data_IF_659383304615
#
_entry.id   IF_659383304615
#
_cell.length_a   1.000
_cell.length_b   1.000
_cell.length_c   1.000
_cell.angle_alpha   90.00
_cell.angle_beta   90.00
_cell.angle_gamma   90.00
#
_symmetry.space_group_name_H-M   'P 1'
#
loop_
_entity.id
_entity.type
_entity.pdbx_description
1 polymer ?
#
# COMPACT_ATOMS: atom_id res chain seq x y z
N UNK A 1 2.29 42.65 1.93
CA UNK A 1 3.17 41.99 2.50
C UNK A 1 2.17 41.16 3.13
N UNK A 2 3.07 39.72 3.41
CA UNK A 2 2.69 38.60 4.10
C UNK A 2 1.32 37.68 3.81
N UNK A 3 2.38 36.73 2.52
CA UNK A 3 1.85 35.35 2.88
C UNK A 3 2.23 34.65 3.62
N UNK A 4 1.35 33.78 4.73
CA UNK A 4 1.48 32.96 5.63
C UNK A 4 2.29 31.67 5.57
N UNK A 5 3.39 31.59 5.96
CA UNK A 5 3.83 30.60 6.01
C UNK A 5 2.82 29.46 6.60
N UNK A 6 2.77 28.42 5.71
CA UNK A 6 2.03 26.87 6.59
C UNK A 6 2.94 25.88 6.52
N UNK A 7 3.72 26.33 8.14
CA UNK A 7 4.11 24.94 8.81
C UNK A 7 2.91 24.19 9.23
N UNK A 8 2.94 23.41 8.75
CA UNK A 8 1.92 21.57 8.94
C UNK A 8 3.54 21.09 9.43
N UNK A 9 3.11 21.12 11.04
CA UNK A 9 3.86 20.38 12.26
C UNK A 9 2.78 18.95 11.83
N UNK A 10 3.63 18.04 12.30
CA UNK A 10 3.21 16.43 13.01
C UNK A 10 2.00 15.62 11.56
N UNK A 11 3.03 15.18 10.98
CA UNK A 11 1.75 14.61 9.92
C UNK A 11 1.22 13.18 10.88
N UNK A 12 0.44 12.95 10.97
CA UNK A 12 -0.94 12.14 11.86
C UNK A 12 -1.36 11.28 10.39
N UNK A 13 -0.76 10.07 10.75
CA UNK A 13 -0.90 8.62 9.06
C UNK A 13 -1.85 7.78 9.91
N UNK A 14 -3.28 7.52 9.56
CA UNK A 14 -4.09 6.53 10.00
C UNK A 14 -3.67 5.58 8.95
N UNK A 15 -3.65 4.40 10.36
CA UNK A 15 -3.45 2.99 9.53
C UNK A 15 -4.99 2.43 9.74
N UNK A 16 -5.46 1.50 8.47
CA UNK A 16 -7.09 0.98 8.68
C UNK A 16 -7.27 -0.59 9.43
N UNK A 17 -8.23 -0.26 10.01
CA UNK A 17 -8.83 -1.10 10.69
C UNK A 17 -10.57 -1.19 10.25
N UNK A 18 -10.79 -1.94 9.42
CA UNK A 18 -12.19 -1.84 9.63
C UNK A 18 -13.07 -0.54 8.37
N UNK A 19 -13.04 -0.94 7.83
CA UNK A 19 -14.71 -0.52 6.72
C UNK A 19 -14.53 -0.77 5.46
N UNK A 20 -15.12 -1.84 4.92
CA UNK A 20 -16.04 -2.15 3.98
C UNK A 20 -17.51 -1.45 4.18
N UNK A 21 -17.82 -0.37 4.15
CA UNK A 21 -19.41 -0.56 4.40
C UNK A 21 -20.14 -1.38 3.19
N UNK A 22 -21.31 -2.61 3.85
CA UNK A 22 -21.40 -3.41 3.11
C UNK A 22 -22.80 -2.67 2.62
N UNK A 23 -22.72 -2.13 1.42
CA UNK A 23 -24.11 -1.70 0.48
C UNK A 23 -25.14 -2.74 0.57
N UNK A 24 -25.90 -2.77 1.43
CA UNK A 24 -27.25 -3.67 1.15
C UNK A 24 -27.87 -3.67 -0.43
N UNK A 25 -27.92 -4.78 -0.54
CA UNK A 25 -28.65 -5.21 -1.88
C UNK A 25 -30.37 -5.33 -1.40
N UNK A 26 -30.89 -3.95 -2.18
CA UNK A 26 -31.98 -3.19 -2.23
C UNK A 26 -33.13 -4.60 -2.37
N UNK A 27 -33.57 -5.06 -1.64
CA UNK A 27 -35.15 -6.35 -2.19
C UNK A 27 -36.16 -5.21 -0.87
N UNK A 28 -37.01 -5.39 -2.17
CA UNK A 28 -38.50 -4.82 -1.26
C UNK A 28 -38.55 -4.52 -0.02
N UNK A 29 -39.15 -3.33 0.88
CA UNK A 29 -39.84 -3.17 2.17
C UNK A 29 -39.84 -1.67 1.89
N UNK A 30 -41.59 -2.37 2.41
CA UNK A 30 -42.56 -0.89 2.25
C UNK A 30 -42.22 0.60 2.92
N UNK A 31 -43.01 1.81 2.76
CA UNK A 31 -42.54 3.00 2.53
C UNK A 31 -43.18 3.34 3.85
N UNK A 32 -43.52 2.65 5.15
CA UNK A 32 -44.23 3.23 6.16
C UNK A 32 -43.35 3.21 7.78
N UNK A 33 -42.04 2.42 7.54
CA UNK A 33 -40.86 1.98 8.49
C UNK A 33 -40.41 2.85 8.98
N UNK A 34 -39.70 4.32 7.62
CA UNK A 34 -38.64 4.90 7.49
C UNK A 34 -38.16 6.35 8.82
N UNK A 35 -39.28 6.27 9.44
CA UNK A 35 -39.03 7.84 9.98
C UNK A 35 -38.88 7.59 11.63
N UNK A 36 -38.99 6.41 12.28
CA UNK A 36 -38.49 6.20 13.59
C UNK A 36 -37.48 5.32 14.05
N UNK A 37 -36.08 4.76 12.55
CA UNK A 37 -35.38 3.91 12.80
C UNK A 37 -34.14 4.75 12.23
N UNK A 38 -34.42 6.55 12.31
CA UNK A 38 -32.82 7.40 11.70
C UNK A 38 -32.22 8.14 13.20
N UNK A 39 -32.37 7.31 14.12
CA UNK A 39 -32.49 8.52 15.49
C UNK A 39 -30.93 7.89 16.64
N UNK A 40 -30.76 6.65 16.45
CA UNK A 40 -30.07 6.23 17.89
C UNK A 40 -28.95 4.71 17.55
N UNK A 41 -28.44 5.08 16.12
CA UNK A 41 -27.05 4.36 16.05
C UNK A 41 -26.46 4.71 15.00
N UNK A 42 -25.74 6.23 15.34
CA UNK A 42 -24.48 6.36 14.35
C UNK A 42 -23.77 5.40 14.64
N UNK A 43 -23.12 5.00 13.58
CA UNK A 43 -21.72 3.85 14.31
C UNK A 43 -20.70 4.63 14.66
N UNK A 44 -20.50 4.29 16.08
CA UNK A 44 -19.01 4.76 16.20
C UNK A 44 -17.64 4.83 15.41
N UNK A 45 -17.55 5.97 15.15
CA UNK A 45 -16.20 6.10 14.53
C UNK A 45 -15.31 6.02 15.33
N UNK A 46 -14.58 4.28 15.14
CA UNK A 46 -13.34 3.65 16.26
C UNK A 46 -11.98 4.62 15.52
N UNK A 47 -11.51 5.48 16.11
CA UNK A 47 -10.55 6.29 16.99
C UNK A 47 -9.51 6.21 15.70
N UNK A 48 -8.61 7.71 15.38
CA UNK A 48 -7.44 7.69 14.74
C UNK A 48 -6.48 6.53 15.56
N UNK A 49 -5.66 5.69 14.68
CA UNK A 49 -4.91 4.80 15.44
C UNK A 49 -3.64 5.73 15.16
N UNK A 50 -3.40 6.19 16.56
CA UNK A 50 -1.81 6.73 16.89
C UNK A 50 -0.88 5.68 17.03
N UNK A 51 0.04 6.52 15.59
CA UNK A 51 0.79 5.22 15.29
C UNK A 51 2.19 5.66 15.96
N UNK A 52 2.93 4.10 16.30
CA UNK A 52 4.15 4.52 17.40
C UNK A 52 4.82 4.79 16.98
N UNK A 53 5.76 5.77 18.15
CA UNK A 53 7.21 6.68 17.59
C UNK A 53 7.98 5.17 16.52
N UNK A 54 8.53 5.68 15.60
CA UNK A 54 9.67 4.75 14.45
C UNK A 54 10.95 4.53 15.32
N UNK A 55 11.07 3.09 15.42
CA UNK A 55 12.14 2.67 16.07
C UNK A 55 13.40 1.92 14.77
N UNK A 56 14.44 2.07 15.18
CA UNK A 56 15.12 1.11 13.73
C UNK A 56 14.93 1.61 12.45
N UNK A 57 14.84 2.67 12.05
CA UNK A 57 14.09 3.27 10.37
C UNK A 57 15.48 3.45 9.57
N UNK A 58 16.66 3.09 10.02
CA UNK A 58 17.78 2.91 9.33
C UNK A 58 18.03 1.67 8.21
N UNK A 59 18.00 1.83 7.38
CA UNK A 59 18.50 0.35 6.49
C UNK A 59 20.17 -0.08 6.65
N UNK A 60 20.28 -0.75 7.26
CA UNK A 60 21.96 -1.44 7.64
C UNK A 60 22.38 -2.19 6.57
N UNK A 61 21.49 -3.71 6.65
CA UNK A 61 21.76 -4.14 5.48
C UNK A 61 20.11 -4.52 4.42
N UNK A 62 20.85 -5.33 3.56
CA UNK A 62 19.63 -5.86 2.70
C UNK A 62 19.88 -6.61 1.37
N UNK A 63 19.32 -7.61 1.51
CA UNK A 63 19.63 -9.11 1.28
C UNK A 63 18.67 -9.72 0.26
N UNK A 64 19.22 -10.07 -0.58
CA UNK A 64 18.09 -10.81 -1.82
C UNK A 64 18.16 -12.31 -1.10
N UNK A 65 16.66 -12.53 -0.81
CA UNK A 65 16.91 -14.17 0.24
C UNK A 65 16.42 -15.18 -1.03
N UNK A 66 15.40 -14.60 -2.04
CA UNK A 66 14.66 -16.04 -2.55
C UNK A 66 13.55 -14.95 -3.64
N UNK A 67 13.11 -15.96 -4.87
CA UNK A 67 12.49 -15.68 -5.40
C UNK A 67 10.94 -16.67 -6.09
N UNK A 68 10.26 -16.45 -5.97
CA UNK A 68 9.26 -17.83 -5.43
C UNK A 68 8.17 -17.42 -6.48
N UNK A 69 7.62 -18.48 -7.23
CA UNK A 69 6.36 -18.59 -8.34
C UNK A 69 5.02 -18.93 -7.67
N UNK A 70 5.46 -19.30 -6.28
CA UNK A 70 4.39 -19.73 -5.84
C UNK A 70 4.26 -19.80 -3.65
N UNK A 71 3.72 -19.66 -3.33
CA UNK A 71 3.26 -19.26 -1.96
C UNK A 71 4.51 -20.74 -0.89
N UNK A 72 4.36 -21.57 -1.54
CA UNK A 72 4.92 -22.91 -0.68
C UNK A 72 6.75 -22.57 -0.85
N UNK A 73 7.19 -21.70 -1.89
CA UNK A 73 8.15 -21.50 -1.64
C UNK A 73 8.96 -20.18 -1.48
N UNK A 74 7.87 -19.49 -0.66
CA UNK A 74 8.27 -18.34 0.17
C UNK A 74 9.22 -18.74 1.61
N UNK A 75 9.84 -17.61 1.89
CA UNK A 75 10.38 -18.02 3.31
C UNK A 75 9.25 -18.18 4.32
N UNK A 76 10.04 -18.82 4.83
CA UNK A 76 9.25 -19.42 6.67
C UNK A 76 8.55 -17.73 6.91
N UNK A 77 7.19 -17.71 7.21
CA UNK A 77 6.36 -16.17 7.45
C UNK A 77 6.54 -16.07 8.83
N UNK A 78 8.02 -15.84 9.38
CA UNK A 78 8.46 -15.25 10.73
C UNK A 78 8.86 -13.86 10.67
N UNK A 79 9.05 -13.29 10.23
CA UNK A 79 9.16 -11.83 10.28
C UNK A 79 7.84 -10.89 9.41
N UNK A 80 7.88 -9.30 9.94
CA UNK A 80 6.75 -8.69 9.12
C UNK A 80 7.49 -8.68 7.73
N UNK A 81 6.36 -8.54 6.68
CA UNK A 81 6.64 -8.51 5.41
C UNK A 81 5.88 -6.82 5.06
N UNK A 82 6.50 -6.28 4.09
CA UNK A 82 6.38 -5.34 3.34
C UNK A 82 6.20 -5.55 1.82
N UNK A 83 4.69 -5.49 1.28
CA UNK A 83 4.54 -6.16 0.00
C UNK A 83 4.77 -4.80 -0.79
N UNK A 84 5.57 -4.40 -1.49
CA UNK A 84 5.29 -3.37 -2.89
C UNK A 84 4.73 -3.97 -4.24
N UNK A 85 3.97 -3.41 -4.75
CA UNK A 85 2.77 -3.15 -5.71
C UNK A 85 2.67 -2.52 -6.19
N UNK A 86 2.18 -2.37 -8.10
CA UNK A 86 1.95 -1.35 -8.89
C UNK A 86 1.95 -1.76 -10.13
N UNK A 87 1.38 -0.64 -10.60
CA UNK A 87 1.79 -1.15 -12.44
C UNK A 87 2.87 -1.13 -12.87
N UNK A 88 2.98 -2.17 -14.03
CA UNK A 88 4.50 -2.41 -14.37
C UNK A 88 5.01 -0.42 -15.09
N UNK A 89 6.14 -0.21 -14.94
CA UNK A 89 7.28 0.65 -14.63
C UNK A 89 6.64 1.63 -13.66
N UNK A 90 5.89 1.80 -12.99
CA UNK A 90 5.37 2.52 -12.11
C UNK A 90 6.51 3.20 -11.24
N UNK A 91 7.62 2.27 -10.79
CA UNK A 91 9.24 2.79 -9.82
C UNK A 91 9.26 1.78 -9.25
N UNK A 92 8.80 0.71 -8.77
CA UNK A 92 9.30 -0.27 -7.88
C UNK A 92 10.15 -0.64 -7.70
N UNK A 93 10.90 -1.03 -8.50
CA UNK A 93 12.42 -1.78 -8.42
C UNK A 93 13.33 -0.08 -8.04
N UNK A 94 12.62 0.93 -8.45
CA UNK A 94 13.55 1.64 -8.35
C UNK A 94 13.64 2.09 -6.67
N UNK A 95 12.14 2.43 -6.29
CA UNK A 95 11.51 2.47 -4.94
C UNK A 95 12.45 1.82 -4.15
N UNK A 96 12.84 -0.12 -4.50
CA UNK A 96 13.30 -0.72 -3.74
C UNK A 96 14.67 -0.64 -3.48
N UNK A 97 15.52 -0.57 -4.31
CA UNK A 97 17.10 0.38 -4.27
C UNK A 97 16.88 1.55 -3.51
N UNK A 98 16.16 2.61 -3.73
CA UNK A 98 15.90 3.66 -3.22
C UNK A 98 15.97 3.77 -1.58
N UNK A 99 14.92 2.32 -1.21
CA UNK A 99 14.64 2.76 0.33
C UNK A 99 16.39 1.54 0.84
N UNK A 100 16.68 0.52 0.29
CA UNK A 100 18.20 0.18 0.59
C UNK A 100 19.12 0.53 0.47
N UNK A 101 19.54 1.58 -0.39
CA UNK A 101 20.39 2.46 -0.85
C UNK A 101 21.31 1.30 -1.61
N UNK A 102 20.63 0.24 -2.42
CA UNK A 102 21.56 -0.37 -3.10
C UNK A 102 20.67 -0.55 -4.98
N UNK A 103 21.58 0.07 -5.29
CA UNK A 103 21.33 0.21 -6.83
C UNK A 103 21.28 -1.00 -8.04
N UNK A 104 21.49 -2.09 -7.22
CA UNK A 104 21.60 -3.40 -7.80
C UNK A 104 20.53 -4.76 -7.18
N UNK A 105 20.30 -4.37 -6.11
CA UNK A 105 19.07 -4.92 -5.45
C UNK A 105 18.12 -5.59 -6.14
N UNK A 106 17.19 -4.40 -6.72
CA UNK A 106 16.28 -5.36 -7.17
C UNK A 106 16.51 -4.60 -8.94
N UNK A 107 16.53 -5.51 -9.94
CA UNK A 107 16.60 -5.20 -11.23
C UNK A 107 15.65 -4.68 -11.63
N UNK A 108 16.25 -3.41 -12.26
CA UNK A 108 15.45 -1.93 -12.95
C UNK A 108 15.11 -2.42 -14.25
N UNK A 109 14.41 -3.19 -15.05
CA UNK A 109 13.96 -3.82 -16.43
C UNK A 109 13.20 -2.45 -16.85
N UNK A 110 13.85 -1.87 -17.99
CA UNK A 110 12.49 -0.87 -19.07
C UNK A 110 11.68 -1.84 -19.87
N UNK A 111 11.73 -3.03 -19.70
CA UNK A 111 11.19 -4.02 -20.49
C UNK A 111 9.95 -4.66 -19.74
N UNK A 112 8.44 -4.50 -19.66
CA UNK A 112 7.74 -5.28 -18.77
C UNK A 112 7.89 -6.54 -18.81
N UNK A 113 6.96 -7.38 -17.45
CA UNK A 113 6.61 -8.50 -17.59
C UNK A 113 7.20 -9.96 -17.88
N UNK A 114 8.43 -9.19 -17.35
CA UNK A 114 9.64 -10.46 -17.29
C UNK A 114 9.63 -10.88 -15.52
N UNK A 115 8.86 -10.06 -14.48
CA UNK A 115 8.86 -10.51 -13.03
C UNK A 115 7.13 -11.71 -12.54
N UNK A 116 7.54 -13.02 -12.88
CA UNK A 116 6.37 -13.55 -12.43
C UNK A 116 6.46 -14.41 -11.05
N UNK A 117 7.58 -13.55 -10.38
CA UNK A 117 7.72 -14.12 -9.29
C UNK A 117 7.50 -12.80 -8.10
N UNK A 118 7.37 -13.62 -6.70
CA UNK A 118 8.11 -13.23 -5.71
C UNK A 118 9.27 -12.81 -4.96
N UNK A 119 10.03 -11.97 -5.01
CA UNK A 119 11.01 -11.53 -4.71
C UNK A 119 11.67 -11.04 -2.79
N UNK A 120 11.74 -11.70 -2.21
CA UNK A 120 11.88 -11.14 -0.70
C UNK A 120 13.28 -10.73 -0.65
N UNK A 121 13.47 -9.45 -0.04
CA UNK A 121 14.63 -9.03 0.72
C UNK A 121 14.80 -9.02 1.76
N UNK A 122 15.23 -9.55 2.77
CA UNK A 122 15.85 -9.22 4.10
C UNK A 122 16.33 -8.05 4.54
N UNK A 123 15.74 -7.42 5.03
CA UNK A 123 16.41 -6.35 5.01
C UNK A 123 16.83 -5.93 6.81
N UNK A 124 17.75 -5.68 7.63
CA UNK A 124 18.71 -5.26 8.65
C UNK A 124 18.25 -6.88 9.60
N UNK A 125 18.18 -8.04 8.77
CA UNK A 125 17.65 -9.42 9.40
C UNK A 125 16.32 -9.09 10.37
N UNK A 126 15.29 -8.16 10.33
CA UNK A 126 14.43 -8.43 10.93
C UNK A 126 12.95 -8.03 10.33
N UNK A 127 13.02 -8.02 9.16
CA UNK A 127 11.59 -8.01 8.03
C UNK A 127 12.18 -7.86 6.95
N UNK A 128 10.86 -8.10 6.43
CA UNK A 128 11.21 -8.73 4.62
C UNK A 128 10.55 -7.10 4.05
N UNK A 129 10.99 -6.68 2.92
CA UNK A 129 10.41 -6.18 1.57
C UNK A 129 10.59 -7.15 0.90
N UNK A 130 9.26 -7.14 0.32
CA UNK A 130 8.96 -8.21 -0.78
C UNK A 130 8.27 -7.75 -1.93
N UNK A 131 8.42 -7.74 -3.04
CA UNK A 131 8.34 -6.81 -4.41
C UNK A 131 7.69 -8.05 -5.17
N UNK A 132 6.25 -7.86 -5.40
CA UNK A 132 4.82 -8.46 -6.13
C UNK A 132 5.44 -7.97 -7.80
N UNK A 133 4.70 -8.86 -8.41
CA UNK A 133 4.17 -8.95 -9.96
C UNK A 133 3.96 -7.92 -10.31
N UNK A 134 3.87 -6.68 -10.95
CA UNK A 134 3.57 -5.48 -11.20
C UNK A 134 2.05 -5.69 -12.14
N UNK A 135 0.90 -5.31 -12.21
CA UNK A 135 -0.30 -5.20 -12.77
C UNK A 135 -0.08 -4.44 -14.33
N UNK A 136 -0.95 -4.58 -15.01
CA UNK A 136 -1.43 -4.23 -16.08
C UNK A 136 -0.90 -3.89 -17.23
N UNK A 137 0.74 -4.92 -17.37
CA UNK A 137 0.95 -5.43 -18.80
C UNK A 137 1.00 -7.08 -19.12
N UNK A 138 -0.38 -6.89 -19.96
CA UNK A 138 -0.75 -7.60 -20.71
C UNK A 138 -0.86 -7.83 -21.99
N UNK A 139 0.08 -7.49 -23.07
CA UNK A 139 -0.40 -7.05 -24.10
C UNK A 139 -0.23 -8.54 -25.01
N UNK A 140 -0.44 -9.89 -24.34
CA UNK A 140 -0.66 -11.06 -24.88
C UNK A 140 -1.53 -12.12 -24.19
N UNK A 141 -2.36 -12.59 -24.74
CA UNK A 141 -3.75 -13.32 -23.88
C UNK A 141 -4.63 -12.88 -22.77
N UNK A 142 -5.37 -12.96 -22.74
CA UNK A 142 -6.68 -13.38 -21.68
C UNK A 142 -6.24 -13.88 -20.66
N UNK A 143 -5.19 -15.47 -20.66
CA UNK A 143 -5.06 -15.72 -19.68
C UNK A 143 -3.89 -15.43 -18.91
N UNK A 144 -3.02 -13.99 -19.36
CA UNK A 144 -1.87 -13.42 -18.45
C UNK A 144 -2.80 -12.47 -17.53
N UNK A 145 -3.82 -11.65 -18.02
CA UNK A 145 -4.40 -10.63 -17.47
C UNK A 145 -4.88 -11.62 -15.94
N UNK A 146 -5.19 -12.78 -16.20
CA UNK A 146 -5.86 -13.65 -14.38
C UNK A 146 -4.59 -13.65 -14.09
N UNK A 147 -3.34 -13.57 -14.56
CA UNK A 147 -2.23 -13.82 -13.22
C UNK A 147 -2.10 -13.03 -12.43
N UNK A 148 -2.39 -11.56 -12.32
CA UNK A 148 -2.92 -10.90 -10.89
C UNK A 148 -3.44 -11.35 -10.38
N UNK A 149 -4.78 -12.07 -10.74
CA UNK A 149 -5.61 -12.81 -9.61
C UNK A 149 -5.18 -13.26 -8.60
N UNK A 150 -4.70 -14.65 -9.34
CA UNK A 150 -4.61 -15.91 -8.08
C UNK A 150 -4.33 -15.64 -6.98
N UNK A 151 -2.56 -15.75 -7.75
CA UNK A 151 -1.28 -16.14 -7.22
C UNK A 151 -1.27 -14.63 -6.28
N UNK A 152 -1.13 -13.20 -6.89
CA UNK A 152 -0.91 -12.26 -5.70
C UNK A 152 -2.12 -11.88 -4.85
N UNK A 153 -3.46 -12.45 -5.03
CA UNK A 153 -4.19 -12.46 -3.91
C UNK A 153 -4.09 -13.62 -3.05
N UNK A 154 -3.99 -14.83 -3.62
CA UNK A 154 -3.43 -16.11 -2.70
C UNK A 154 -2.37 -15.67 -1.46
N UNK A 155 -1.19 -14.75 -2.03
CA UNK A 155 -0.41 -14.34 -1.32
C UNK A 155 -0.83 -13.29 -0.34
N UNK A 156 -1.72 -12.24 -0.39
CA UNK A 156 -2.48 -11.33 0.40
C UNK A 156 -3.24 -11.72 1.47
N UNK A 157 -3.45 -13.01 1.35
CA UNK A 157 -4.67 -13.62 2.28
C UNK A 157 -4.34 -14.63 3.56
N UNK A 158 -3.16 -15.54 2.55
CA UNK A 158 -2.73 -16.60 3.29
C UNK A 158 -1.46 -15.80 3.97
N UNK A 159 -1.04 -15.29 3.59
CA UNK A 159 0.42 -14.73 4.37
C UNK A 159 0.22 -13.83 5.42
N UNK A 160 0.18 -14.35 6.89
CA UNK A 160 -0.12 -13.87 8.18
C UNK A 160 0.95 -13.22 8.39
N UNK A 161 2.65 -13.30 7.82
CA UNK A 161 3.57 -11.51 8.21
C UNK A 161 3.39 -10.69 7.56
N UNK A 162 2.47 -10.73 6.63
CA UNK A 162 1.94 -9.75 6.06
C UNK A 162 1.65 -8.42 6.74
N UNK A 163 2.40 -7.30 7.44
CA UNK A 163 1.86 -6.29 7.77
C UNK A 163 1.43 -5.20 6.56
N UNK A 164 1.48 -4.45 6.02
CA UNK A 164 1.07 -3.93 5.30
C UNK A 164 1.54 -4.19 3.71
N UNK A 165 0.67 -3.23 2.73
CA UNK A 165 0.93 -3.67 0.93
C UNK A 165 0.96 -2.05 0.88
N UNK A 166 2.44 -1.79 0.78
CA UNK A 166 2.97 -0.37 -0.26
C UNK A 166 2.25 -0.44 -1.68
N UNK A 167 0.84 0.04 -1.94
CA UNK A 167 0.59 0.15 -3.06
C UNK A 167 1.33 1.66 -4.18
N UNK A 168 2.24 1.07 -4.80
CA UNK A 168 2.55 2.39 -5.77
C UNK A 168 1.76 2.83 -6.76
N UNK A 169 1.91 4.01 -6.93
CA UNK A 169 1.56 4.98 -7.87
C UNK A 169 1.99 5.97 -8.43
N UNK A 170 1.88 6.32 -9.75
CA UNK A 170 2.94 7.42 -10.85
C UNK A 170 2.07 8.40 -10.87
N UNK A 171 2.76 9.17 -9.85
CA UNK A 171 2.52 11.17 -9.68
C UNK A 171 2.43 11.47 -11.15
N UNK A 172 3.08 11.28 -11.97
CA UNK A 172 2.95 11.47 -13.28
C UNK A 172 2.35 11.70 -14.03
N UNK A 173 1.19 10.68 -13.74
CA UNK A 173 0.00 10.60 -14.91
C UNK A 173 -1.61 10.63 -13.89
N UNK A 174 -2.50 11.60 -14.50
CA UNK A 174 -3.62 10.84 -14.23
C UNK A 174 -4.11 9.89 -13.68
N UNK A 175 -4.89 10.11 -13.08
CA UNK A 175 -5.84 8.72 -12.41
C UNK A 175 -6.25 7.60 -12.95
N UNK A 176 -5.55 6.39 -12.82
CA UNK A 176 -5.77 5.28 -13.80
C UNK A 176 -6.65 4.34 -13.05
N UNK A 177 -7.69 4.17 -14.06
CA UNK A 177 -8.60 2.94 -13.20
C UNK A 177 -8.22 1.98 -12.64
N UNK A 178 -7.27 1.58 -13.17
CA UNK A 178 -6.70 -0.32 -12.57
C UNK A 178 -6.15 0.08 -11.14
N UNK A 179 -5.67 1.42 -10.87
CA UNK A 179 -5.30 1.58 -9.97
C UNK A 179 -6.21 1.48 -8.99
N UNK A 180 -7.39 2.33 -8.85
CA UNK A 180 -8.50 2.58 -7.99
C UNK A 180 -9.05 1.32 -8.04
N UNK A 181 -9.08 0.06 -8.66
CA UNK A 181 -9.62 -1.20 -9.13
C UNK A 181 -8.83 -1.90 -7.48
N UNK A 182 -7.54 -1.80 -7.98
CA UNK A 182 -6.47 -2.55 -6.92
C UNK A 182 -6.71 -1.45 -5.52
N UNK A 183 -6.79 -0.43 -5.20
CA UNK A 183 -7.10 -0.23 -3.95
C UNK A 183 -8.34 -0.34 -3.52
N UNK A 184 -9.85 -0.35 -4.09
CA UNK A 184 -10.55 -0.90 -3.83
C UNK A 184 -10.67 -2.36 -3.73
N UNK A 185 -9.74 -3.68 -4.14
CA UNK A 185 -10.33 -5.12 -4.02
C UNK A 185 -9.38 -4.97 -2.72
N UNK A 186 -8.27 -4.00 -2.55
CA UNK A 186 -7.28 -4.20 -1.26
C UNK A 186 -8.13 -3.84 0.31
N UNK A 187 -8.72 -3.18 -0.07
CA UNK A 187 -9.91 -2.32 0.81
C UNK A 187 -11.00 -3.71 1.56
N UNK A 188 -11.50 -4.13 0.24
CA UNK A 188 -12.84 -4.74 0.82
C UNK A 188 -12.41 -6.34 0.79
N UNK A 189 -11.18 -6.58 0.15
CA UNK A 189 -10.47 -7.57 0.89
C UNK A 189 -9.98 -7.64 2.68
N UNK A 190 -9.58 -6.60 2.95
CA UNK A 190 -9.84 -6.46 4.21
C UNK A 190 -7.82 -6.24 4.93
N UNK A 191 -7.27 -5.86 3.36
CA UNK A 191 -5.43 -5.94 3.24
C UNK A 191 -5.42 -5.25 3.95
N UNK A 192 -4.05 -4.72 4.58
CA UNK A 192 -3.69 -3.64 5.04
C UNK A 192 -3.01 -2.95 4.38
N UNK A 193 -3.17 -1.80 3.52
CA UNK A 193 -2.54 -1.15 3.00
C UNK A 193 -2.13 0.04 2.89
N UNK A 194 -1.00 0.96 2.17
CA UNK A 194 -0.61 2.11 2.08
C UNK A 194 -0.37 3.05 0.61
N UNK A 195 -0.84 4.28 0.24
CA UNK A 195 -0.57 4.93 -0.98
C UNK A 195 0.79 5.25 -1.06
N UNK A 196 1.49 5.08 -1.79
CA UNK A 196 2.85 5.39 -2.14
C UNK A 196 3.02 6.39 -3.60
N UNK A 197 2.80 7.71 -3.26
CA UNK A 197 3.18 8.12 -4.85
C UNK A 197 4.05 8.00 -5.23
N UNK A 198 5.10 7.63 -6.41
CA UNK A 198 6.14 7.84 -6.87
C UNK A 198 6.32 8.40 -7.81
N UNK A 199 7.62 9.31 -8.51
CA UNK A 199 7.83 10.04 -9.36
C UNK A 199 7.39 11.33 -9.46
N UNK A 200 7.32 11.94 -7.88
CA UNK A 200 6.68 13.20 -7.67
C UNK A 200 7.47 14.37 -8.31
N UNK A 201 8.76 14.06 -8.86
CA UNK A 201 9.88 15.09 -9.66
C UNK A 201 9.42 15.30 -10.63
N UNK A 202 8.60 14.38 -11.22
CA UNK A 202 8.27 14.24 -12.96
C UNK A 202 7.27 15.27 -13.38
N UNK A 203 7.32 16.29 -14.07
CA UNK A 203 6.60 16.55 -14.89
C UNK A 203 6.50 16.07 -16.47
N UNK A 204 4.96 15.98 -16.52
CA UNK A 204 4.96 15.75 -18.23
C UNK A 204 4.23 16.90 -18.75
N UNK A 205 4.69 17.10 -20.00
CA UNK A 205 4.17 18.15 -21.61
C UNK A 205 2.16 17.81 -21.28
N UNK A 206 1.51 18.94 -21.22
CA UNK A 206 0.07 18.05 -21.36
C UNK A 206 -0.48 17.62 -20.40
N UNK A 207 -0.05 17.04 -19.53
CA UNK A 207 -0.69 16.38 -17.96
C UNK A 207 -0.10 16.97 -16.65
N UNK A 208 -1.81 17.09 -16.02
CA UNK A 208 -1.82 18.07 -14.74
C UNK A 208 -0.29 17.94 -14.06
N UNK A 209 -0.03 18.79 -13.11
CA UNK A 209 1.52 18.55 -11.83
C UNK A 209 0.95 17.07 -11.21
N UNK A 210 2.42 16.79 -10.29
CA UNK A 210 2.15 15.41 -9.52
C UNK A 210 1.21 15.57 -8.36
N UNK A 211 1.11 17.32 -7.83
CA UNK A 211 0.35 16.93 -6.86
C UNK A 211 -1.14 17.52 -7.42
N UNK A 212 -1.50 17.74 -8.29
CA UNK A 212 -2.51 17.61 -8.24
C UNK A 212 -3.34 16.35 -8.61
N UNK A 213 -2.16 15.23 -10.10
CA UNK A 213 -2.51 14.23 -9.93
C UNK A 213 -3.01 13.84 -8.73
N UNK A 214 -2.21 13.22 -7.41
CA UNK A 214 -2.20 12.97 -6.32
C UNK A 214 -3.92 13.11 -5.37
N UNK A 215 -4.12 14.50 -5.78
CA UNK A 215 -5.13 14.67 -5.26
C UNK A 215 -6.09 14.37 -5.50
N UNK A 216 -5.91 14.40 -7.11
CA UNK A 216 -7.51 14.14 -7.82
C UNK A 216 -7.83 12.38 -7.56
N UNK A 217 -6.37 11.90 -7.17
CA UNK A 217 -7.02 10.39 -7.18
C UNK A 217 -7.09 10.06 -5.45
N UNK A 218 -6.84 10.77 -4.49
CA UNK A 218 -7.17 10.87 -3.21
C UNK A 218 -8.61 11.78 -3.46
N UNK A 219 -9.31 12.27 -3.39
CA UNK A 219 -10.97 12.53 -3.94
C UNK A 219 -11.23 11.33 -4.75
N UNK A 220 -10.90 10.84 -5.74
CA UNK A 220 -11.73 9.40 -6.27
C UNK A 220 -12.30 8.68 -5.46
N UNK A 221 -10.92 8.18 -4.58
CA UNK A 221 -11.27 7.19 -3.52
C UNK A 221 -11.72 7.65 -2.50
N UNK A 222 -12.23 8.60 -2.16
CA UNK A 222 -13.12 9.66 -0.76
C UNK A 222 -14.46 9.57 -1.38
N UNK A 223 -14.96 9.47 -2.89
CA UNK A 223 -16.17 9.12 -3.15
C UNK A 223 -16.64 8.18 -2.80
N UNK A 224 -15.94 7.00 -2.17
CA UNK A 224 -16.25 5.36 -1.96
C UNK A 224 -15.61 4.62 -0.89
N UNK A 225 -14.72 5.95 -0.04
CA UNK A 225 -14.21 5.26 1.13
C UNK A 225 -14.43 6.64 2.27
N UNK A 226 -14.65 6.43 3.55
CA UNK A 226 -14.62 6.87 4.73
C UNK A 226 -13.67 7.76 5.30
N UNK A 227 -12.19 7.10 4.78
CA UNK A 227 -11.24 7.88 5.10
C UNK A 227 -9.60 7.03 4.29
N UNK A 228 -9.15 7.76 4.10
CA UNK A 228 -7.82 6.87 3.36
C UNK A 228 -6.88 6.38 3.98
N UNK A 229 -6.29 5.12 3.63
CA UNK A 229 -5.15 4.49 3.78
C UNK A 229 -3.87 5.85 3.99
N UNK A 230 -2.97 5.08 4.92
CA UNK A 230 -1.84 6.26 5.34
C UNK A 230 -0.96 6.62 3.54
N UNK A 231 -0.73 7.59 3.31
CA UNK A 231 -0.33 8.12 2.05
C UNK A 231 1.34 8.93 2.13
N UNK A 232 1.95 8.41 1.62
CA UNK A 232 3.65 8.86 1.49
C UNK A 232 3.90 9.23 -0.39
N UNK A 233 4.60 10.29 -0.21
CA UNK A 233 5.26 10.82 -1.58
C UNK A 233 6.83 11.10 -1.44
N UNK A 234 6.80 9.76 -3.13
CA UNK A 234 8.55 9.83 -2.91
C UNK A 234 9.07 10.20 -4.56
N UNK A 235 10.21 10.07 -4.19
CA UNK A 235 11.12 10.02 -5.61
C UNK A 235 12.31 9.50 -5.64
N UNK A 236 12.75 7.95 -6.49
CA UNK A 236 13.81 7.60 -6.27
C UNK A 236 14.83 8.56 -6.98
N UNK A 237 14.54 9.38 -7.41
CA UNK A 237 15.71 10.23 -8.30
C UNK A 237 16.53 10.97 -7.38
N UNK A 238 15.41 12.27 -6.83
CA UNK A 238 15.85 12.62 -5.60
C UNK A 238 16.05 12.65 -4.34
N UNK A 239 15.60 11.25 -4.49
CA UNK A 239 15.46 10.61 -2.83
C UNK A 239 13.69 10.98 -1.56
N UNK A 240 13.62 11.82 -2.64
CA UNK A 240 12.33 12.95 -1.54
C UNK A 240 11.14 11.46 -1.17
N UNK A 241 10.91 11.70 0.17
CA UNK A 241 10.44 10.68 1.12
C UNK A 241 10.73 9.36 1.52
N UNK A 242 12.04 9.54 1.12
CA UNK A 242 12.79 8.23 1.21
C UNK A 242 12.81 8.15 3.33
N UNK A 243 13.21 9.11 4.05
CA UNK A 243 12.99 8.95 5.16
C UNK A 243 11.45 8.80 6.22
N UNK A 244 10.90 9.65 5.39
CA UNK A 244 9.89 9.38 5.81
C UNK A 244 8.58 8.23 5.60
N UNK A 245 8.87 7.63 4.21
CA UNK A 245 8.66 5.96 3.97
C UNK A 245 9.12 5.26 5.34
N UNK A 246 10.37 5.23 5.15
CA UNK A 246 11.28 4.27 6.16
C UNK A 246 10.79 4.32 7.79
N UNK A 247 10.50 5.91 8.30
CA UNK A 247 9.97 6.37 8.93
C UNK A 247 8.28 5.29 9.75
N UNK A 248 7.79 5.78 8.37
CA UNK A 248 6.52 5.34 8.36
C UNK A 248 6.21 3.54 8.30
N UNK A 249 7.17 2.77 7.66
CA UNK A 249 7.00 1.32 7.55
C UNK A 249 7.58 0.84 9.66
N UNK A 250 8.98 1.94 9.49
CA UNK A 250 9.22 1.11 11.09
C UNK A 250 8.17 1.23 12.32
N UNK A 251 7.23 2.15 12.07
CA UNK A 251 5.79 2.47 13.02
C UNK A 251 4.66 1.52 12.88
N UNK A 252 4.72 1.44 11.63
CA UNK A 252 3.44 -0.18 10.75
C UNK A 252 4.61 -1.54 11.49
N UNK A 253 5.73 -1.70 11.19
CA UNK A 253 6.61 -2.55 12.12
C UNK A 253 6.29 -2.98 13.59
N UNK A 254 5.75 -1.81 14.47
CA UNK A 254 5.82 -1.83 15.66
C UNK A 254 4.52 -1.56 15.78
N UNK A 255 3.76 -1.47 15.03
CA UNK A 255 2.26 -1.82 15.18
C UNK A 255 1.65 -2.90 15.32
N UNK A 256 2.25 -3.79 14.23
CA UNK A 256 2.07 -4.96 13.30
C UNK A 256 2.81 -6.45 14.91
N UNK A 257 4.45 -5.70 15.36
CA UNK A 257 4.86 -6.86 16.54
C UNK A 257 3.95 -6.72 17.43
N UNK A 258 3.34 -5.36 17.95
CA UNK A 258 2.17 -5.07 19.08
C UNK A 258 1.04 -6.05 19.13
N UNK A 259 0.21 -6.12 18.10
CA UNK A 259 -0.70 -6.55 17.63
C UNK A 259 -0.26 -7.95 17.41
N UNK A 260 0.48 -8.89 17.27
CA UNK A 260 0.79 -10.11 17.22
C UNK A 260 1.38 -10.58 18.54
N UNK A 261 2.06 -9.73 19.30
CA UNK A 261 2.26 -9.88 20.68
C UNK A 261 1.21 -10.23 21.78
N UNK A 262 -0.31 -9.72 21.39
CA UNK A 262 -1.68 -9.37 21.93
C UNK A 262 -2.44 -10.87 21.75
N UNK A 263 -2.06 -11.28 20.60
CA UNK A 263 -2.71 -12.45 20.17
C UNK A 263 -2.03 -13.97 20.71
N UNK A 264 -0.35 -13.43 20.63
CA UNK A 264 0.20 -14.73 21.32
C UNK A 264 0.09 -14.95 23.06
N UNK A 265 -0.66 -13.54 23.71
CA UNK A 265 -1.11 -14.12 24.98
C UNK A 265 -2.48 -14.21 25.13
N UNK A 266 -3.46 -14.31 24.49
CA UNK A 266 -4.76 -14.39 24.51
C UNK A 266 -5.01 -16.12 24.73
N UNK A 267 -4.03 -17.16 24.27
CA UNK A 267 -4.07 -17.95 23.96
C UNK A 267 -3.94 -19.19 25.10
N UNK A 268 -3.21 -18.18 26.60
CA UNK A 268 -3.04 -18.87 27.74
C UNK A 268 -4.00 -18.44 29.23
#
# INVERSE_FOLDING_TARGET
MSSALLRSAAGRLTCVGRCAVDAPVAADVDEEWWEEARADEQPEVQAEVELPPPTATRVKTAEYKSSAVRLDQCPPATLPEFAVIGRSNVGKSSLINMLTNNKGLAKVSKTPGKTQCINHFLINSSWYLVDLPGYGYAKKSKSLRAQWSDFTQEYFMQRDSLANVLLLLDASVPVQALDLEVANWLGNAQVPFSLVFTKVDKRKKGVPPPQDNMAAFQERLLKDWAYLPGVVATSAISATGRAELLAYIAQLRELFTRERGKQAGRHI
#
